data_IF_619569795894
#
_entry.id   IF_619569795894
#
_cell.length_a   1.000
_cell.length_b   1.000
_cell.length_c   1.000
_cell.angle_alpha   90.00
_cell.angle_beta   90.00
_cell.angle_gamma   90.00
#
_symmetry.space_group_name_H-M   'P 1'
#
loop_
_entity.id
_entity.type
_entity.pdbx_description
1 polymer ?
#
# COMPACT_ATOMS: atom_id res chain seq x y z
N UNK A 1 12.11 -12.44 -8.69
CA UNK A 1 11.67 -11.23 -9.25
C UNK A 1 12.69 -10.11 -8.72
N UNK A 2 14.27 -10.44 -9.03
CA UNK A 2 15.31 -9.03 -8.37
C UNK A 2 15.04 -7.88 -9.38
N UNK A 3 14.63 -8.13 -10.47
CA UNK A 3 14.56 -6.92 -11.17
C UNK A 3 13.34 -6.16 -11.39
N UNK A 4 12.61 -6.82 -11.02
CA UNK A 4 10.88 -6.51 -10.81
C UNK A 4 10.94 -4.48 -10.73
N UNK A 5 10.58 -4.13 -11.59
CA UNK A 5 10.56 -2.65 -11.82
C UNK A 5 8.98 -1.96 -12.20
N UNK A 6 8.66 -0.94 -11.40
CA UNK A 6 7.24 -0.46 -11.57
C UNK A 6 6.92 1.20 -10.48
N UNK A 7 6.22 2.00 -10.52
CA UNK A 7 6.17 2.84 -9.97
C UNK A 7 5.11 2.05 -8.70
N UNK A 8 4.62 2.78 -7.71
CA UNK A 8 4.05 2.02 -6.77
C UNK A 8 2.87 1.45 -6.90
N UNK A 9 1.69 2.47 -7.69
CA UNK A 9 0.68 1.50 -8.19
C UNK A 9 0.64 0.67 -8.73
N UNK A 10 1.63 0.40 -10.16
CA UNK A 10 1.88 -0.48 -10.88
C UNK A 10 2.32 -1.68 -10.24
N UNK A 11 3.24 -1.75 -8.73
CA UNK A 11 3.43 -2.51 -8.02
C UNK A 11 2.39 -3.28 -7.36
N UNK A 12 1.17 -2.17 -6.62
CA UNK A 12 0.29 -2.65 -5.86
C UNK A 12 -0.64 -3.58 -7.37
N UNK A 13 -0.61 -2.41 -8.45
CA UNK A 13 -1.69 -3.55 -9.72
C UNK A 13 -1.35 -5.02 -10.43
N UNK A 14 0.08 -5.27 -10.15
CA UNK A 14 0.71 -6.16 -10.52
C UNK A 14 0.26 -7.63 -9.09
N UNK A 15 0.76 -6.79 -7.65
CA UNK A 15 0.80 -7.81 -6.66
C UNK A 15 -1.35 -8.38 -6.74
N UNK A 16 -2.06 -7.24 -7.09
CA UNK A 16 -3.15 -7.76 -7.04
C UNK A 16 -4.29 -8.55 -8.02
N UNK A 17 -2.87 -8.78 -9.04
CA UNK A 17 -3.22 -10.12 -10.39
C UNK A 17 -2.49 -10.58 -10.58
N UNK A 18 -1.03 -11.10 -8.90
CA UNK A 18 -0.10 -12.12 -9.39
C UNK A 18 0.03 -11.83 -10.64
N UNK A 19 0.79 -10.78 -11.00
CA UNK A 19 1.37 -10.40 -12.46
C UNK A 19 2.82 -10.25 -12.58
N UNK A 20 3.35 -11.22 -13.19
CA UNK A 20 5.07 -10.93 -13.51
C UNK A 20 4.95 -9.43 -14.25
N UNK A 21 3.95 -8.92 -15.00
CA UNK A 21 4.33 -7.71 -15.95
C UNK A 21 4.62 -6.38 -14.95
N UNK A 22 5.39 -6.03 -15.56
CA UNK A 22 6.01 -4.85 -15.18
C UNK A 22 4.89 -3.58 -15.41
N UNK A 23 4.00 -2.65 -14.79
CA UNK A 23 3.53 -1.73 -14.68
C UNK A 23 3.63 -0.17 -14.23
N UNK A 24 3.59 0.40 -15.08
CA UNK A 24 3.68 2.38 -14.82
C UNK A 24 2.24 2.77 -14.61
N UNK A 25 1.61 2.89 -14.12
CA UNK A 25 0.04 3.65 -13.65
C UNK A 25 0.14 4.44 -12.75
N UNK A 26 -1.18 5.50 -13.20
CA UNK A 26 -1.68 6.10 -12.39
C UNK A 26 -2.02 5.47 -11.42
N UNK A 27 -2.86 6.61 -10.26
CA UNK A 27 -3.68 6.19 -9.35
C UNK A 27 -4.76 5.12 -9.93
N UNK A 28 -5.55 6.10 -10.53
CA UNK A 28 -7.25 5.64 -11.23
C UNK A 28 -6.93 4.33 -12.17
N UNK A 29 -5.99 4.29 -12.68
CA UNK A 29 -5.62 3.22 -13.63
C UNK A 29 -5.51 2.25 -12.57
N UNK A 30 -4.32 2.02 -11.72
CA UNK A 30 -4.38 0.62 -10.58
C UNK A 30 -5.35 0.31 -10.00
N UNK A 31 -6.61 1.03 -9.36
CA UNK A 31 -7.69 0.83 -8.90
C UNK A 31 -8.55 0.62 -9.73
N UNK A 32 -8.74 1.00 -10.84
CA UNK A 32 -10.03 0.93 -11.95
C UNK A 32 -10.94 -0.51 -12.43
N UNK A 33 -9.52 -1.52 -12.79
CA UNK A 33 -10.34 -2.85 -13.09
C UNK A 33 -10.44 -3.61 -12.15
N UNK A 34 -10.36 -3.36 -10.69
CA UNK A 34 -9.58 -4.17 -9.40
C UNK A 34 -10.76 -4.27 -8.68
N UNK A 35 -11.97 -5.17 -8.93
CA UNK A 35 -13.14 -5.58 -7.82
C UNK A 35 -12.87 -6.45 -6.61
N UNK A 36 -13.53 -5.91 -5.35
CA UNK A 36 -12.82 -6.81 -3.93
C UNK A 36 -11.95 -6.03 -3.11
N UNK A 37 -11.68 -4.33 -3.35
CA UNK A 37 -10.72 -3.67 -2.61
C UNK A 37 -11.98 -2.88 -2.10
N UNK A 38 -11.87 -2.41 -0.97
CA UNK A 38 -12.99 -1.43 -0.11
C UNK A 38 -11.93 -0.44 0.81
N UNK A 39 -12.53 0.61 0.63
CA UNK A 39 -11.62 1.71 1.57
C UNK A 39 -12.41 1.42 3.14
N UNK A 40 -11.59 1.54 3.94
CA UNK A 40 -12.16 1.18 5.29
C UNK A 40 -13.01 1.93 6.22
N UNK A 41 -12.62 3.48 5.46
CA UNK A 41 -13.23 5.00 5.89
C UNK A 41 -13.42 5.68 4.83
N UNK A 42 -14.48 6.42 4.41
CA UNK A 42 -14.53 7.10 2.82
C UNK A 42 -13.60 8.64 3.31
N UNK A 43 -13.19 9.26 5.00
CA UNK A 43 -12.53 9.75 5.24
C UNK A 43 -11.29 9.41 5.29
N UNK A 44 -10.16 10.54 4.84
CA UNK A 44 -9.18 10.47 5.10
C UNK A 44 -8.62 10.57 6.66
N UNK A 45 -7.72 9.55 7.05
CA UNK A 45 -7.56 10.06 8.58
C UNK A 45 -6.33 10.71 8.39
N UNK A 46 -6.29 11.73 9.13
CA UNK A 46 -4.98 12.73 9.11
C UNK A 46 -3.64 11.93 10.26
N UNK A 47 -2.15 12.02 9.48
CA UNK A 47 -1.03 11.45 9.98
C UNK A 47 -0.99 12.26 11.25
N UNK A 48 -0.70 11.17 12.42
CA UNK A 48 -0.45 11.85 13.89
C UNK A 48 0.89 11.00 14.16
N UNK A 49 1.24 11.63 15.62
CA UNK A 49 1.88 10.56 16.03
C UNK A 49 1.23 8.97 16.99
N UNK A 50 -0.16 8.82 16.80
CA UNK A 50 -0.57 7.58 16.75
C UNK A 50 -0.65 6.41 15.89
N UNK A 51 -0.42 7.10 14.69
CA UNK A 51 -1.01 6.42 13.40
C UNK A 51 -0.67 5.28 13.49
N UNK A 52 0.35 4.28 13.78
CA UNK A 52 0.31 2.90 14.05
C UNK A 52 -0.67 2.40 15.21
N UNK A 53 -1.37 2.89 16.03
CA UNK A 53 -2.14 2.41 16.87
C UNK A 53 -4.10 2.74 16.01
N UNK A 54 -3.94 3.98 15.68
CA UNK A 54 -4.88 3.58 14.46
C UNK A 54 -4.96 2.74 13.90
N UNK A 55 -4.14 2.29 13.02
CA UNK A 55 -4.24 1.60 12.25
C UNK A 55 -4.63 -0.10 12.52
N UNK A 56 -3.85 -0.38 13.98
CA UNK A 56 -4.15 -1.52 14.47
C UNK A 56 -5.55 -1.62 15.05
N UNK A 57 -6.40 -0.39 15.22
CA UNK A 57 -7.39 -0.70 15.74
C UNK A 57 -8.00 -1.00 14.55
N UNK A 58 -8.23 -0.19 13.57
CA UNK A 58 -8.52 -0.61 12.15
C UNK A 58 -8.44 -2.03 11.71
N UNK A 59 -7.18 -2.94 11.64
CA UNK A 59 -6.82 -3.88 11.29
C UNK A 59 -7.59 -5.08 12.28
N UNK A 60 -7.45 -4.64 13.34
CA UNK A 60 -7.94 -5.43 14.44
C UNK A 60 -10.23 -5.61 14.36
N UNK A 61 -10.23 -4.95 14.12
CA UNK A 61 -11.83 -4.88 13.37
C UNK A 61 -12.10 -5.82 12.25
N UNK A 62 -11.18 -5.40 11.12
CA UNK A 62 -11.81 -5.76 10.07
C UNK A 62 -10.86 -6.69 8.90
N UNK A 63 -10.15 -7.94 10.10
CA UNK A 63 -8.62 -7.87 9.34
C UNK A 63 -8.61 -9.59 9.39
N UNK A 64 -9.74 -10.09 8.04
CA UNK A 64 -9.62 -11.40 8.20
C UNK A 64 -8.61 -11.77 7.12
N UNK A 65 -8.38 -11.01 6.92
CA UNK A 65 -7.06 -11.52 5.38
C UNK A 65 -5.50 -11.08 5.69
N UNK A 66 -4.82 -11.69 5.51
CA UNK A 66 -3.24 -11.30 5.93
C UNK A 66 -2.70 -10.26 5.38
N UNK A 67 -3.23 -9.42 3.85
CA UNK A 67 -2.41 -8.50 3.06
C UNK A 67 -4.17 -7.46 2.76
N UNK A 68 -3.44 -5.91 3.34
CA UNK A 68 -4.69 -4.98 2.88
C UNK A 68 -3.27 -3.87 1.91
N UNK A 69 -3.85 -2.93 1.93
CA UNK A 69 -3.27 -1.46 0.97
C UNK A 69 -3.46 -0.19 1.78
N UNK A 70 -2.41 0.37 2.37
CA UNK A 70 -2.14 1.65 2.80
C UNK A 70 -2.04 2.85 1.66
N UNK A 71 -2.61 3.58 1.69
CA UNK A 71 -2.63 5.06 0.87
C UNK A 71 -2.13 6.46 1.10
N UNK A 72 -1.25 6.74 0.59
CA UNK A 72 -0.87 8.22 1.37
C UNK A 72 -1.11 9.14 0.36
N UNK A 73 -1.67 10.17 1.05
CA UNK A 73 -2.20 11.38 0.58
C UNK A 73 -1.41 12.87 0.96
N UNK A 74 -1.40 14.27 0.22
CA UNK A 74 -0.62 14.85 0.23
C UNK A 74 -1.49 16.18 1.14
N UNK A 75 -1.51 16.95 1.39
CA UNK A 75 -2.49 17.98 2.39
C UNK A 75 -3.40 18.48 1.52
N UNK A 76 -3.27 18.43 -0.54
CA UNK A 76 -4.73 18.33 -0.90
C UNK A 76 -5.46 17.60 -1.17
N UNK A 77 -5.33 16.62 -0.56
CA UNK A 77 -5.74 15.25 -0.22
C UNK A 77 -5.79 14.62 -1.78
N UNK A 78 -4.36 14.51 -2.73
CA UNK A 78 -4.01 13.93 -3.55
C UNK A 78 -3.34 12.69 -3.53
N UNK A 79 -3.37 11.64 -3.66
CA UNK A 79 -2.30 10.26 -3.43
C UNK A 79 -1.24 10.58 -4.26
N UNK A 80 -0.24 10.31 -3.17
CA UNK A 80 0.94 10.36 -3.45
C UNK A 80 1.79 8.92 -3.64
N UNK A 81 1.17 8.12 -2.49
CA UNK A 81 2.06 6.62 -2.62
C UNK A 81 1.13 5.43 -2.41
N UNK A 82 1.37 4.23 -2.26
CA UNK A 82 0.53 3.20 -1.78
C UNK A 82 1.36 2.13 -1.61
N UNK A 83 0.93 1.05 -0.66
CA UNK A 83 2.05 -0.12 0.02
C UNK A 83 1.12 -1.29 0.13
N UNK A 84 1.37 -2.20 0.44
CA UNK A 84 1.04 -3.44 0.70
C UNK A 84 0.98 -3.49 2.74
N UNK A 85 0.18 -3.95 2.92
CA UNK A 85 0.35 -4.07 4.39
C UNK A 85 -0.15 -5.29 4.87
N UNK A 86 0.86 -6.15 5.65
CA UNK A 86 0.46 -7.61 6.30
C UNK A 86 0.15 -7.03 8.23
N UNK A 87 -0.62 -7.94 8.55
CA UNK A 87 -0.79 -8.32 9.67
C UNK A 87 0.30 -7.94 10.89
N UNK A 88 1.55 -8.74 10.45
CA UNK A 88 2.60 -8.31 10.80
C UNK A 88 3.45 -6.99 11.20
N UNK A 89 2.72 -6.11 10.62
CA UNK A 89 2.98 -4.80 10.33
C UNK A 89 3.97 -4.29 9.89
N UNK A 90 4.62 -5.34 8.32
CA UNK A 90 5.51 -5.11 7.77
C UNK A 90 4.71 -4.54 6.61
N UNK A 91 5.10 -3.32 5.50
CA UNK A 91 4.96 -2.43 4.66
C UNK A 91 5.94 -3.08 3.65
N UNK A 92 5.26 -3.28 1.92
CA UNK A 92 5.92 -3.63 0.76
C UNK A 92 5.46 -2.95 -0.19
N UNK A 93 6.61 -2.03 -0.82
CA UNK A 93 6.26 -0.85 -1.85
C UNK A 93 7.57 -1.01 -2.77
N UNK A 94 7.25 -0.39 -4.11
CA UNK A 94 8.31 -0.14 -4.86
C UNK A 94 8.07 1.61 -5.38
N UNK A 95 9.14 2.28 -5.56
CA UNK A 95 9.35 3.99 -5.91
C UNK A 95 9.62 4.20 -6.91
N UNK A 96 9.39 3.72 -7.88
CA UNK A 96 9.79 3.81 -9.24
C UNK A 96 10.93 2.86 -10.04
N UNK A 97 11.04 3.07 -11.05
CA UNK A 97 11.91 2.08 -11.90
C UNK A 97 13.20 0.94 -11.55
N UNK A 98 13.90 2.69 -10.74
CA UNK A 98 15.49 2.18 -10.65
C UNK A 98 15.71 2.05 -8.94
N UNK A 99 13.90 1.86 -8.30
CA UNK A 99 14.36 1.75 -7.10
C UNK A 99 13.87 0.01 -6.70
N UNK A 100 14.68 -0.86 -5.57
CA UNK A 100 14.45 -2.10 -5.69
C UNK A 100 12.90 -2.06 -4.65
N UNK A 101 12.29 -3.44 -4.49
CA UNK A 101 11.03 -3.54 -3.73
C UNK A 101 11.38 -3.64 -2.24
N UNK A 102 10.93 -2.57 -1.22
CA UNK A 102 11.28 -2.12 -0.12
C UNK A 102 10.53 -2.87 0.78
N UNK A 103 10.76 -3.73 2.03
CA UNK A 103 10.12 -4.21 3.30
C UNK A 103 10.33 -3.07 4.65
N UNK A 104 9.31 -2.49 4.77
CA UNK A 104 9.25 -1.23 6.37
C UNK A 104 8.58 -2.50 7.25
N UNK A 105 9.42 -2.21 8.44
CA UNK A 105 8.92 -3.15 9.26
C UNK A 105 7.97 -2.16 10.40
N UNK A 106 7.85 -1.30 10.28
CA UNK A 106 6.73 -0.08 10.82
C UNK A 106 6.45 0.47 9.97
N UNK A 107 5.64 1.19 10.37
CA UNK A 107 5.03 2.65 10.01
C UNK A 107 5.48 3.90 9.73
N UNK A 108 6.20 4.14 10.48
CA UNK A 108 6.98 5.43 11.04
C UNK A 108 7.91 5.21 10.00
N UNK A 109 8.78 4.37 9.90
CA UNK A 109 10.24 4.55 9.27
C UNK A 109 9.73 4.83 7.79
N UNK A 110 8.37 4.06 7.09
CA UNK A 110 8.00 4.21 5.94
C UNK A 110 7.55 5.83 5.64
N UNK A 111 6.48 6.67 6.65
CA UNK A 111 6.40 8.09 6.36
C UNK A 111 7.10 8.82 7.06
N UNK A 112 8.04 8.22 7.56
CA UNK A 112 9.48 9.04 7.59
C UNK A 112 10.24 9.52 6.77
N UNK A 113 10.38 8.23 5.88
CA UNK A 113 11.09 8.43 4.09
C UNK A 113 10.13 8.91 3.30
N UNK A 114 8.83 9.10 3.71
CA UNK A 114 8.08 9.89 2.84
C UNK A 114 7.88 11.50 2.80
N UNK A 115 8.40 11.65 4.31
CA UNK A 115 7.78 13.49 4.93
C UNK A 115 9.48 13.64 4.37
N UNK A 116 10.10 13.01 4.68
CA UNK A 116 11.76 13.77 4.25
C UNK A 116 12.23 13.73 2.60
N UNK A 117 11.11 13.38 1.95
CA UNK A 117 11.39 13.49 0.52
C UNK A 117 10.42 13.82 0.09
N UNK A 118 8.55 14.10 0.65
CA UNK A 118 7.67 14.56 0.10
C UNK A 118 6.56 14.92 1.41
N UNK A 119 7.79 16.26 1.86
CA UNK A 119 7.22 16.26 3.12
C UNK A 119 5.32 17.24 3.45
N UNK A 120 5.22 17.10 2.27
CA UNK A 120 3.50 17.23 2.06
C UNK A 120 2.42 16.31 2.60
N UNK A 121 3.27 15.12 2.66
CA UNK A 121 2.89 13.93 3.21
C UNK A 121 1.19 14.04 4.53
N UNK A 122 0.29 13.91 4.27
CA UNK A 122 -0.93 14.21 5.63
C UNK A 122 -1.88 13.14 6.10
N UNK A 123 -2.15 13.03 5.31
CA UNK A 123 -3.22 11.56 5.27
C UNK A 123 -2.89 10.26 4.65
N UNK A 124 -3.75 9.40 5.58
CA UNK A 124 -3.75 7.88 4.96
C UNK A 124 -5.19 7.58 5.05
N UNK A 125 -5.17 6.05 4.38
CA UNK A 125 -6.21 5.49 4.32
C UNK A 125 -5.92 4.40 3.91
N UNK A 126 -6.91 3.14 4.49
CA UNK A 126 -6.62 1.71 4.79
C UNK A 126 -7.49 1.04 3.60
N UNK A 127 -7.27 0.23 3.24
CA UNK A 127 -8.23 -0.46 1.64
C UNK A 127 -7.93 -1.68 2.06
N UNK A 128 -9.35 -2.35 2.63
CA UNK A 128 -9.51 -3.67 2.51
C UNK A 128 -9.50 -4.49 1.52
N UNK A 129 -8.54 -5.49 1.33
CA UNK A 129 -8.50 -6.93 0.41
C UNK A 129 -9.97 -7.86 0.78
N UNK A 130 -10.66 -8.45 -0.29
CA UNK A 130 -11.13 -9.82 -0.18
C UNK A 130 -10.38 -11.09 0.32
N UNK A 131 -10.49 -11.88 0.24
CA UNK A 131 -9.62 -13.44 0.36
C UNK A 131 -8.87 -13.78 -0.84
N UNK A 132 -9.68 -13.40 -2.33
CA UNK A 132 -8.97 -13.89 -3.11
C UNK A 132 -7.69 -12.83 -3.73
N UNK A 133 -7.75 -11.48 -3.58
CA UNK A 133 -6.85 -10.60 -3.67
C UNK A 133 -5.54 -10.54 -2.97
N UNK A 134 -6.42 -10.84 -1.08
CA UNK A 134 -4.83 -11.25 -0.95
C UNK A 134 -4.12 -12.16 -1.13
N UNK A 135 -4.83 -13.56 -1.27
CA UNK A 135 -4.28 -14.86 -1.33
C UNK A 135 -2.66 -14.37 -2.78
N UNK A 136 -3.81 -13.63 -3.75
CA UNK A 136 -2.98 -13.36 -4.63
C UNK A 136 -1.55 -12.42 -4.22
N UNK A 137 -2.10 -11.45 -3.35
CA UNK A 137 -0.89 -10.56 -3.02
C UNK A 137 0.26 -11.41 -2.66
N UNK A 138 0.00 -12.07 -1.65
CA UNK A 138 0.62 -13.02 -0.91
C UNK A 138 1.68 -13.97 -1.37
N UNK A 139 1.30 -14.64 -2.86
CA UNK A 139 1.83 -15.46 -4.10
C UNK A 139 2.53 -14.49 -4.88
N UNK A 140 2.55 -13.55 -5.04
CA UNK A 140 3.15 -12.60 -5.38
C UNK A 140 4.30 -12.05 -4.59
N UNK A 141 3.69 -11.45 -3.37
CA UNK A 141 5.20 -11.10 -2.29
C UNK A 141 6.47 -12.40 -2.49
N UNK A 142 5.95 -13.63 -2.07
CA UNK A 142 6.45 -15.13 -1.63
C UNK A 142 7.54 -15.41 -2.80
N UNK A 143 7.05 -15.09 -4.17
CA UNK A 143 7.77 -14.89 -5.11
C UNK A 143 9.00 -14.03 -5.56
N UNK A 144 8.65 -12.86 -4.64
CA UNK A 144 10.04 -11.80 -5.10
C UNK A 144 11.55 -11.96 -4.63
#
# INVERSE_FOLDING_TARGET
>A
MENYSSNCYGFMHAGLLNSEDEFYLSRDEAFEWINGIKALDKKLNKIQWNTSDTIADCLSENNENKYNIIEIFDWDKKSQHVAFLDYDWNFYDQDGPDWPIRLWENIEDLLHEYKNMLWWTAYYQIHILNKDLSTKVENFLDEL
#
